data_IF_587766154419
#
_entry.id   IF_587766154419
#
_cell.length_a   1.000
_cell.length_b   1.000
_cell.length_c   1.000
_cell.angle_alpha   90.00
_cell.angle_beta   90.00
_cell.angle_gamma   90.00
#
_symmetry.space_group_name_H-M   'P 1'
#
loop_
_entity.id
_entity.type
_entity.pdbx_description
1 polymer ?
#
# COMPACT_ATOMS: atom_id res chain seq x y z
N UNK A 1 40.00 5.71 51.95
CA UNK A 1 38.30 5.79 52.06
C UNK A 1 38.49 5.79 50.41
N UNK A 2 38.13 4.63 49.61
CA UNK A 2 38.16 4.80 48.34
C UNK A 2 36.88 4.65 47.98
N UNK A 3 36.11 6.08 46.92
CA UNK A 3 34.81 5.72 47.03
C UNK A 3 34.99 5.63 45.54
N UNK A 4 34.28 3.88 45.43
CA UNK A 4 33.78 3.33 44.08
C UNK A 4 32.39 4.43 43.69
N UNK A 5 33.10 4.64 42.33
CA UNK A 5 31.67 5.56 41.61
C UNK A 5 31.28 4.54 41.20
N UNK A 6 29.56 4.40 41.18
CA UNK A 6 28.50 3.76 40.57
C UNK A 6 28.68 4.41 39.27
N UNK A 7 29.14 3.69 38.56
CA UNK A 7 28.29 4.12 37.05
C UNK A 7 27.33 3.63 36.64
N UNK A 8 26.42 5.27 36.70
CA UNK A 8 25.05 4.72 36.67
C UNK A 8 25.24 4.21 35.04
N UNK A 9 24.62 3.21 34.38
CA UNK A 9 24.81 2.46 33.08
C UNK A 9 23.57 2.91 32.33
N UNK A 10 24.40 3.49 32.02
CA UNK A 10 23.19 4.46 30.26
C UNK A 10 21.70 3.38 30.18
N UNK A 11 21.22 3.73 30.24
CA UNK A 11 20.00 3.31 29.72
C UNK A 11 20.25 2.93 28.27
N UNK A 12 19.88 1.67 28.01
CA UNK A 12 20.24 1.16 26.47
C UNK A 12 18.89 1.58 25.69
N UNK A 13 19.35 3.26 24.99
CA UNK A 13 17.88 3.15 24.36
C UNK A 13 17.16 2.67 22.89
N UNK A 14 16.21 1.64 23.70
CA UNK A 14 15.46 0.26 22.76
C UNK A 14 14.82 1.92 21.86
N UNK A 15 15.08 1.05 20.38
CA UNK A 15 15.29 2.20 19.67
C UNK A 15 13.37 1.98 19.14
N UNK A 16 12.74 2.66 18.93
CA UNK A 16 10.71 2.91 18.84
C UNK A 16 10.92 3.26 16.99
N UNK A 17 10.10 2.25 16.78
CA UNK A 17 9.64 2.59 15.49
C UNK A 17 7.77 2.58 15.51
N UNK A 18 7.59 3.46 14.37
CA UNK A 18 6.58 3.85 14.26
C UNK A 18 5.07 3.45 13.45
N UNK A 19 4.26 2.85 13.77
CA UNK A 19 3.42 2.62 12.63
C UNK A 19 1.65 2.99 12.51
N UNK A 20 1.24 3.03 11.79
CA UNK A 20 -0.11 3.32 11.38
C UNK A 20 -1.00 1.93 10.72
N UNK A 21 -1.68 1.68 12.10
CA UNK A 21 -2.67 0.78 12.48
C UNK A 21 -4.45 0.95 11.41
N UNK A 22 -4.06 0.16 10.86
CA UNK A 22 -5.55 0.14 9.74
C UNK A 22 -6.16 -1.18 9.47
N UNK A 23 -7.03 -1.45 8.79
CA UNK A 23 -7.91 -2.32 9.29
C UNK A 23 -8.35 -2.64 7.33
N UNK A 24 -8.50 -3.77 6.99
CA UNK A 24 -9.21 -4.27 5.79
C UNK A 24 -9.49 -5.59 5.77
N UNK A 25 -10.71 -5.77 5.24
CA UNK A 25 -11.88 -7.13 5.88
C UNK A 25 -11.58 -7.88 6.94
N UNK A 26 -11.45 -7.01 8.59
CA UNK A 26 -11.45 -7.20 9.47
C UNK A 26 -10.27 -7.69 9.87
N UNK A 27 -9.51 -7.41 9.21
CA UNK A 27 -7.92 -7.85 9.57
C UNK A 27 -6.96 -6.65 9.65
N UNK A 28 -6.11 -6.71 10.71
CA UNK A 28 -5.56 -5.17 10.96
C UNK A 28 -4.20 -5.31 10.45
N UNK A 29 -3.31 -4.52 9.80
CA UNK A 29 -2.10 -4.60 9.45
C UNK A 29 -1.56 -3.28 9.97
N UNK A 30 -0.14 -2.88 9.92
CA UNK A 30 0.80 -2.05 10.14
C UNK A 30 1.53 -1.59 9.31
N UNK A 31 1.44 -0.42 9.11
CA UNK A 31 2.24 0.55 7.49
C UNK A 31 3.13 1.50 8.71
N UNK A 32 4.57 1.31 8.27
CA UNK A 32 5.77 2.19 8.82
C UNK A 32 5.25 3.51 8.43
N UNK A 33 4.79 4.86 9.67
CA UNK A 33 4.25 5.96 9.53
C UNK A 33 5.25 6.51 8.55
N UNK A 34 6.78 6.05 8.42
CA UNK A 34 7.52 7.19 7.43
C UNK A 34 6.68 7.03 5.82
N UNK A 35 6.44 5.66 5.51
CA UNK A 35 5.84 5.59 4.22
C UNK A 35 4.20 6.42 4.07
N UNK A 36 3.87 6.74 5.17
CA UNK A 36 2.65 7.70 4.96
C UNK A 36 2.30 8.92 5.21
N UNK A 37 1.90 9.60 4.00
CA UNK A 37 1.91 11.03 3.64
C UNK A 37 0.60 11.66 3.88
N UNK A 38 -0.55 10.97 4.47
CA UNK A 38 -1.96 11.34 4.50
C UNK A 38 -3.03 11.01 4.65
N UNK A 39 -4.54 11.23 4.70
CA UNK A 39 -5.12 10.14 4.97
C UNK A 39 -6.56 11.84 4.48
N UNK A 40 -7.41 10.45 3.99
CA UNK A 40 -8.51 11.26 2.84
C UNK A 40 -9.48 10.52 3.38
N UNK A 41 -11.01 11.02 3.64
CA UNK A 41 -12.38 10.83 3.60
C UNK A 41 -12.78 10.28 2.07
N UNK A 42 -13.60 9.48 2.12
CA UNK A 42 -14.27 8.63 0.66
C UNK A 42 -14.38 9.73 -0.03
N UNK A 43 -15.19 11.02 0.35
CA UNK A 43 -15.42 12.26 -0.35
C UNK A 43 -14.17 13.14 -0.84
N UNK A 44 -13.31 12.86 -0.22
CA UNK A 44 -12.29 13.53 -0.87
C UNK A 44 -11.72 12.49 -2.03
N UNK A 45 -11.54 11.56 -1.68
CA UNK A 45 -10.96 10.57 -2.74
C UNK A 45 -11.49 9.90 -3.82
N UNK A 46 -12.41 9.91 -3.85
CA UNK A 46 -13.66 9.58 -5.18
C UNK A 46 -13.22 8.47 -5.27
N UNK A 47 -13.44 7.66 -6.33
CA UNK A 47 -13.90 6.53 -6.95
C UNK A 47 -12.76 6.01 -8.48
N UNK A 48 -11.71 7.21 -8.81
CA UNK A 48 -10.75 7.71 -9.63
C UNK A 48 -9.52 6.37 -9.48
N UNK A 49 -9.13 5.42 -10.55
CA UNK A 49 -7.92 4.85 -10.20
C UNK A 49 -6.60 5.42 -10.07
N UNK A 50 -6.34 6.66 -9.93
CA UNK A 50 -4.91 7.84 -10.01
C UNK A 50 -6.21 8.94 -9.33
N UNK A 51 -5.13 8.82 -7.74
CA UNK A 51 -5.79 10.45 -6.91
C UNK A 51 -4.55 11.16 -7.09
N UNK A 52 -5.15 13.20 -7.51
CA UNK A 52 -4.66 13.75 -7.74
C UNK A 52 -4.14 14.89 -6.54
N UNK A 53 -3.49 14.99 -5.64
CA UNK A 53 -3.27 15.24 -4.11
C UNK A 53 -1.98 16.60 -4.81
N UNK A 54 -2.40 18.04 -4.17
CA UNK A 54 -1.27 19.10 -4.24
C UNK A 54 -0.46 18.65 -5.79
N UNK A 55 -1.11 18.42 -6.56
CA UNK A 55 -0.64 18.55 -7.96
C UNK A 55 0.51 16.86 -8.21
N UNK A 56 0.65 15.99 -7.29
CA UNK A 56 1.14 14.33 -7.31
C UNK A 56 0.23 13.82 -7.45
N UNK A 57 0.36 13.05 -8.16
CA UNK A 57 -0.68 11.35 -8.75
C UNK A 57 -0.05 10.53 -7.64
N UNK A 58 -1.13 9.65 -6.93
CA UNK A 58 -0.93 8.48 -6.26
C UNK A 58 -2.01 7.61 -7.28
N UNK A 59 -1.37 6.30 -8.05
CA UNK A 59 -2.12 5.75 -8.43
C UNK A 59 -2.59 4.57 -7.02
N UNK A 60 -4.21 4.17 -7.47
CA UNK A 60 -4.67 3.30 -6.44
C UNK A 60 -4.57 2.08 -6.23
N UNK A 61 -4.58 1.42 -5.43
CA UNK A 61 -3.77 0.01 -4.99
C UNK A 61 -4.71 -0.45 -4.21
N UNK A 62 -5.16 -1.87 -5.11
CA UNK A 62 -6.39 -2.44 -4.50
C UNK A 62 -5.64 -3.47 -3.15
N UNK A 63 -5.09 -3.13 -2.42
CA UNK A 63 -4.59 -3.79 -1.24
C UNK A 63 -5.65 -5.10 -0.59
N UNK A 64 -7.06 -4.99 -0.53
CA UNK A 64 -7.69 -6.18 -0.70
C UNK A 64 -7.58 -7.37 -1.72
N UNK A 65 -7.72 -6.51 -2.52
CA UNK A 65 -7.31 -8.27 -3.77
C UNK A 65 -5.96 -8.91 -3.78
N UNK A 66 -5.03 -7.52 -3.64
CA UNK A 66 -3.77 -8.08 -3.15
C UNK A 66 -3.40 -9.31 -2.12
N UNK A 67 -4.60 -9.43 -1.30
CA UNK A 67 -4.32 -10.09 0.10
C UNK A 67 -5.23 -10.87 0.49
N UNK A 68 -6.01 -10.93 -0.63
CA UNK A 68 -7.28 -11.79 -1.26
C UNK A 68 -8.08 -11.32 0.08
N UNK A 69 -8.66 -10.35 0.23
CA UNK A 69 -9.86 -9.93 1.85
C UNK A 69 -10.27 -9.16 0.77
N UNK A 70 -12.07 -9.47 1.07
CA UNK A 70 -12.90 -8.56 1.00
C UNK A 70 -13.44 -7.30 1.68
N UNK A 71 -12.99 -6.13 1.41
CA UNK A 71 -13.25 -4.92 1.87
C UNK A 71 -14.79 -4.90 2.71
N UNK A 72 -14.68 -3.89 3.21
CA UNK A 72 -16.05 -3.80 4.31
C UNK A 72 -16.77 -2.82 3.02
N UNK A 73 -16.47 -2.33 2.43
CA UNK A 73 -17.28 -1.03 1.45
C UNK A 73 -16.95 0.22 2.16
N UNK A 74 -17.92 0.97 1.49
CA UNK A 74 -17.81 2.37 1.81
C UNK A 74 -18.89 2.57 2.88
N UNK A 75 -17.78 2.70 3.99
CA UNK A 75 -18.25 3.79 5.41
C UNK A 75 -17.62 4.64 5.80
N UNK A 76 -18.29 5.84 6.38
CA UNK A 76 -17.98 6.62 7.36
C UNK A 76 -16.81 6.53 7.77
N UNK A 77 -16.12 5.48 8.46
CA UNK A 77 -14.81 5.04 8.91
C UNK A 77 -13.65 4.75 7.61
N UNK A 78 -14.13 5.04 6.57
CA UNK A 78 -13.21 4.33 5.33
C UNK A 78 -12.49 5.09 5.27
N UNK A 79 -11.24 5.33 5.00
CA UNK A 79 -10.33 6.22 4.80
C UNK A 79 -9.23 6.03 3.19
N UNK A 80 -9.10 6.58 2.55
CA UNK A 80 -7.61 6.59 1.97
C UNK A 80 -6.53 7.00 2.23
N UNK A 81 -5.13 5.85 2.58
CA UNK A 81 -3.98 6.02 3.11
C UNK A 81 -3.18 6.32 1.76
N UNK A 82 -2.37 8.22 2.00
CA UNK A 82 -1.62 8.42 0.38
C UNK A 82 -0.34 7.76 1.22
N UNK A 83 0.53 6.94 0.66
CA UNK A 83 2.01 6.43 0.55
C UNK A 83 2.64 7.27 -0.35
N UNK A 84 4.17 7.31 0.16
CA UNK A 84 5.25 7.69 -0.67
C UNK A 84 6.86 7.38 -0.19
N UNK A 85 7.52 6.61 -0.73
CA UNK A 85 8.76 5.85 -0.45
C UNK A 85 9.42 6.10 -1.84
N UNK A 86 11.01 7.00 -1.74
CA UNK A 86 11.43 6.66 -2.55
C UNK A 86 11.48 7.50 -4.08
N UNK A 87 10.70 8.16 -4.04
CA UNK A 87 9.58 9.26 -5.27
C UNK A 87 8.62 7.97 -6.23
N UNK A 88 8.34 6.76 -5.38
CA UNK A 88 7.25 6.01 -5.85
C UNK A 88 5.80 6.47 -4.53
N UNK A 89 4.76 6.78 -5.29
CA UNK A 89 3.65 6.84 -4.61
C UNK A 89 2.48 5.99 -4.95
N UNK A 90 1.49 6.08 -4.10
CA UNK A 90 0.51 4.93 -4.32
C UNK A 90 -0.66 5.64 -3.31
N UNK A 91 -2.13 5.72 -3.43
CA UNK A 91 -3.11 5.46 -2.63
C UNK A 91 -3.73 3.89 -2.36
N UNK A 92 -3.76 3.76 -1.28
CA UNK A 92 -4.81 2.48 -0.94
C UNK A 92 -6.14 2.81 0.33
N UNK A 93 -7.31 2.00 -0.33
CA UNK A 93 -8.27 1.75 0.83
C UNK A 93 -8.41 1.16 1.63
N UNK A 94 -8.37 1.43 3.20
CA UNK A 94 -8.77 0.85 4.22
C UNK A 94 -10.09 1.17 5.14
N UNK A 95 -10.25 -0.16 5.65
CA UNK A 95 -11.59 0.07 6.18
C UNK A 95 -12.03 1.05 7.06
N UNK A 96 -10.97 1.01 7.71
CA UNK A 96 -10.45 2.21 9.12
C UNK A 96 -9.20 2.27 9.25
N UNK A 97 -9.39 3.17 9.98
CA UNK A 97 -7.58 3.55 10.77
C UNK A 97 -7.88 4.22 11.83
N UNK A 98 -7.06 2.58 13.33
CA UNK A 98 -7.31 2.71 14.34
C UNK A 98 -6.32 3.81 15.02
N UNK A 99 -5.11 4.19 14.54
CA UNK A 99 -3.74 5.76 14.38
C UNK A 99 -3.00 4.94 14.55
N UNK A 100 -2.07 6.40 14.75
CA UNK A 100 -0.65 5.99 14.73
C UNK A 100 -0.18 5.07 16.30
N UNK A 101 0.61 4.53 16.36
CA UNK A 101 1.28 3.52 17.94
C UNK A 101 3.23 3.67 17.66
N UNK A 102 3.37 3.94 18.47
CA UNK A 102 4.78 3.85 18.57
C UNK A 102 5.22 2.11 19.72
N UNK A 103 5.94 1.30 18.81
CA UNK A 103 6.71 0.40 19.19
C UNK A 103 7.74 -0.04 18.98
N UNK A 104 8.32 -0.47 20.05
CA UNK A 104 9.45 -1.03 20.69
C UNK A 104 9.97 -2.17 19.29
N UNK A 105 10.87 -2.20 19.04
CA UNK A 105 11.63 -3.08 17.84
C UNK A 105 11.59 -4.70 18.34
N UNK A 106 11.77 -4.65 19.73
CA UNK A 106 11.57 -6.26 20.06
C UNK A 106 10.49 -6.58 20.28
N UNK A 107 9.20 -5.77 20.15
CA UNK A 107 7.50 -6.09 19.96
C UNK A 107 7.09 -6.61 18.40
N UNK A 108 7.67 -6.37 17.57
CA UNK A 108 8.04 -7.06 16.34
C UNK A 108 8.51 -8.50 16.30
N UNK A 109 7.44 -9.20 16.26
CA UNK A 109 7.42 -10.74 16.23
C UNK A 109 7.84 -11.73 14.48
N UNK A 110 8.51 -12.50 14.71
CA UNK A 110 8.63 -13.34 13.22
C UNK A 110 7.40 -13.45 12.58
N UNK A 111 7.21 -13.85 12.10
CA UNK A 111 6.11 -14.26 11.30
C UNK A 111 6.07 -16.43 11.66
N UNK A 112 4.46 -16.58 12.08
CA UNK A 112 4.50 -18.17 12.06
C UNK A 112 4.93 -18.67 10.94
N UNK A 113 5.21 -19.88 11.26
CA UNK A 113 6.06 -20.87 9.95
C UNK A 113 4.86 -20.82 9.15
N UNK A 114 3.59 -21.21 9.81
CA UNK A 114 2.24 -21.39 8.79
C UNK A 114 2.10 -20.42 7.24
N UNK A 115 2.63 -18.89 7.37
CA UNK A 115 3.41 -18.40 6.39
C UNK A 115 4.19 -18.92 5.10
N UNK A 116 3.14 -19.07 4.14
CA UNK A 116 4.34 -19.56 2.93
C UNK A 116 5.60 -18.34 2.80
N UNK A 117 6.36 -19.03 1.87
CA UNK A 117 7.92 -18.68 1.57
C UNK A 117 7.78 -17.47 1.00
N UNK A 118 7.11 -17.30 -0.14
CA UNK A 118 6.92 -16.10 -0.77
C UNK A 118 6.15 -15.20 -0.05
N UNK A 119 4.70 -15.33 0.82
CA UNK A 119 4.35 -14.14 0.99
C UNK A 119 5.18 -13.90 1.69
N UNK A 120 6.19 -14.74 2.57
CA UNK A 120 7.18 -13.42 3.71
C UNK A 120 7.62 -12.63 3.13
N UNK A 121 8.06 -12.56 2.11
CA UNK A 121 8.37 -11.42 1.60
C UNK A 121 7.57 -9.79 1.38
N UNK A 122 5.98 -10.38 1.83
CA UNK A 122 5.44 -8.96 1.48
C UNK A 122 4.87 -8.75 3.29
N UNK A 123 5.39 -9.22 4.43
CA UNK A 123 5.16 -8.70 5.82
C UNK A 123 6.70 -8.58 6.60
N UNK A 124 6.54 -7.69 7.01
CA UNK A 124 7.34 -6.96 8.23
C UNK A 124 7.67 -8.42 9.36
N UNK A 125 6.38 -8.87 9.84
CA UNK A 125 6.39 -9.73 10.98
C UNK A 125 5.18 -9.20 11.59
N UNK A 126 4.64 -9.53 13.03
CA UNK A 126 3.20 -9.25 13.62
C UNK A 126 4.03 -8.06 14.56
N UNK A 127 2.98 -7.33 14.66
CA UNK A 127 3.47 -5.94 15.28
C UNK A 127 2.65 -5.90 16.61
N UNK A 128 3.12 -5.97 18.13
CA UNK A 128 2.11 -6.08 18.83
C UNK A 128 1.88 -4.53 19.35
N UNK A 129 0.98 -4.34 19.71
CA UNK A 129 0.63 -2.91 20.11
C UNK A 129 -0.33 -2.74 21.08
N UNK A 130 -0.27 -1.96 22.54
CA UNK A 130 -1.29 -2.04 23.43
C UNK A 130 -1.59 -3.85 23.67
N UNK A 131 -3.11 -4.16 23.49
CA UNK A 131 -3.36 -5.26 23.82
C UNK A 131 -3.69 -5.90 22.34
N UNK A 132 -3.67 -5.53 21.26
CA UNK A 132 -3.81 -6.22 19.49
C UNK A 132 -2.56 -6.19 18.92
N UNK A 133 -2.56 -7.47 17.65
CA UNK A 133 -1.81 -7.18 16.90
C UNK A 133 -2.24 -7.01 15.13
N UNK A 134 -1.02 -6.44 14.93
CA UNK A 134 -1.18 -6.31 13.38
C UNK A 134 0.17 -6.47 12.44
N UNK A 135 -0.75 -6.93 11.31
CA UNK A 135 0.71 -7.47 10.18
C UNK A 135 1.12 -6.21 10.15
N UNK A 136 2.69 -6.57 9.97
CA UNK A 136 3.42 -5.37 9.43
C UNK A 136 3.53 -5.44 7.78
N UNK A 137 2.94 -4.74 7.40
CA UNK A 137 3.59 -4.90 5.62
C UNK A 137 4.84 -4.19 5.13
N UNK A 138 5.53 -4.76 4.73
CA UNK A 138 6.76 -4.59 4.13
C UNK A 138 6.72 -3.35 2.79
N UNK A 139 7.13 -2.02 3.22
CA UNK A 139 6.43 -0.74 1.84
C UNK A 139 6.88 -1.46 0.47
N UNK A 140 8.28 -1.70 0.48
CA UNK A 140 9.27 -2.16 -1.00
C UNK A 140 7.76 -3.07 -1.77
N UNK A 141 7.05 -4.44 -1.05
CA UNK A 141 6.09 -5.02 -1.47
C UNK A 141 5.21 -3.92 -1.69
N UNK A 142 4.73 -3.65 -1.05
CA UNK A 142 3.45 -2.63 -0.97
C UNK A 142 3.41 -1.72 -1.91
N UNK A 143 4.54 -1.16 -1.86
CA UNK A 143 4.75 -0.08 -3.37
C UNK A 143 5.17 -0.59 -4.74
N UNK A 144 5.23 -1.79 -4.83
CA UNK A 144 5.35 -2.37 -6.13
C UNK A 144 4.78 -2.48 -7.03
N UNK A 145 3.57 -2.88 -6.70
CA UNK A 145 2.16 -2.90 -6.80
C UNK A 145 1.58 -1.67 -8.00
N UNK A 146 2.14 -0.32 -7.46
CA UNK A 146 2.14 0.76 -7.88
C UNK A 146 2.80 0.73 -9.31
N UNK A 147 3.68 0.25 -9.73
CA UNK A 147 4.91 0.63 -10.74
C UNK A 147 4.19 -0.45 -11.92
N UNK A 148 3.29 -1.90 -11.28
CA UNK A 148 2.71 -2.96 -11.89
C UNK A 148 1.88 -2.05 -12.74
N UNK A 149 0.89 -1.65 -12.39
CA UNK A 149 -0.10 -0.49 -12.80
C UNK A 149 -0.23 0.24 -13.80
N UNK A 150 1.58 1.39 -13.71
CA UNK A 150 1.70 2.39 -14.88
C UNK A 150 2.29 1.96 -16.14
N UNK A 151 3.04 0.72 -15.97
CA UNK A 151 3.16 -0.24 -17.05
C UNK A 151 2.08 -0.77 -17.94
N UNK A 152 0.65 -1.01 -17.52
CA UNK A 152 -0.45 -1.16 -17.94
C UNK A 152 -1.28 -0.22 -18.82
N UNK A 153 -0.93 0.70 -17.96
CA UNK A 153 -1.79 2.07 -18.71
C UNK A 153 -0.91 2.79 -20.18
N UNK A 154 0.04 2.56 -19.99
CA UNK A 154 0.85 3.14 -21.11
C UNK A 154 0.96 2.08 -22.13
N UNK A 155 0.67 0.59 -22.07
CA UNK A 155 0.24 -0.22 -23.05
C UNK A 155 -0.99 0.27 -24.07
N UNK A 156 -2.10 0.69 -22.77
CA UNK A 156 -3.61 0.56 -23.59
C UNK A 156 -3.73 2.32 -24.24
N UNK A 157 -2.50 3.02 -24.07
CA UNK A 157 -2.29 4.57 -25.18
C UNK A 157 -1.89 3.91 -26.25
N UNK A 158 -1.24 3.06 -26.96
CA UNK A 158 -0.64 2.73 -27.85
C UNK A 158 -1.09 1.92 -29.02
N UNK A 159 -2.40 1.30 -28.37
CA UNK A 159 -3.75 0.62 -29.14
C UNK A 159 -4.42 1.70 -30.17
N UNK A 160 -3.15 2.50 -31.19
CA UNK A 160 -4.64 3.27 -32.65
C UNK A 160 -5.56 2.60 -32.76
N UNK A 161 -6.67 3.08 -32.44
CA UNK A 161 -7.86 1.95 -33.46
C UNK A 161 -7.35 2.67 -34.96
N UNK A 162 -7.43 0.83 -35.57
CA UNK A 162 -6.82 0.89 -36.63
C UNK A 162 -8.56 1.67 -38.24
N UNK A 163 -8.16 2.66 -38.07
CA UNK A 163 -8.68 3.31 -39.47
C UNK A 163 -9.54 2.78 -40.37
N UNK A 164 -11.03 2.71 -40.02
CA UNK A 164 -12.23 1.96 -40.74
C UNK A 164 -11.94 2.48 -42.33
N UNK A 165 -11.20 3.14 -42.90
CA UNK A 165 -11.01 3.52 -44.69
C UNK A 165 -10.35 2.92 -44.98
N UNK A 166 -10.06 1.46 -45.26
CA UNK A 166 -9.27 0.52 -45.89
C UNK A 166 -10.53 -0.40 -46.28
N UNK A 167 -11.93 -0.56 -45.82
CA UNK A 167 -12.46 -1.57 -46.39
C UNK A 167 -13.27 -1.40 -47.71
N UNK A 168 -13.07 0.32 -48.41
CA UNK A 168 -14.11 0.49 -49.39
C UNK A 168 -13.27 0.98 -51.07
N UNK A 169 -12.26 -0.14 -50.91
CA UNK A 169 -11.47 0.36 -52.63
C UNK A 169 -11.34 -1.74 -52.67
N UNK A 170 -11.42 -2.66 -51.66
CA UNK A 170 -11.66 -4.19 -52.40
C UNK A 170 -12.90 -4.41 -52.99
N UNK A 171 -13.60 -3.72 -53.35
CA UNK A 171 -15.21 -4.02 -53.80
C UNK A 171 -15.10 -3.50 -55.75
N UNK A 172 -14.42 -2.83 -55.80
CA UNK A 172 -14.56 -2.07 -57.43
C UNK A 172 -13.81 -2.79 -58.66
N UNK A 173 -13.31 -3.88 -58.21
CA UNK A 173 -12.52 -4.61 -59.87
C UNK A 173 -13.08 -6.19 -59.42
N UNK A 174 -13.68 -6.17 -59.92
CA UNK A 174 -14.52 -7.79 -60.12
C UNK A 174 -15.32 -7.82 -61.22
N UNK A 175 -15.89 -7.33 -61.94
CA UNK A 175 -17.59 -7.01 -62.92
C UNK A 175 -16.59 -6.42 -63.92
N UNK A 176 -16.29 -7.30 -65.10
CA UNK A 176 -15.99 -7.15 -66.39
C UNK A 176 -15.66 -8.15 -67.19
N UNK A 177 -16.59 -8.63 -68.47
CA UNK A 177 -16.89 -9.94 -69.06
C UNK A 177 -17.09 -11.26 -68.39
#
# INVERSE_FOLDING_TARGET
MSLRGHRIGAAAHVPMERYLIVEIGAQQFALTAELVQGLLTVEESGSAGILTVQGQEYPALDLGKRLGLTPAGDRPETRTVLLAQAGIRACIRVDQVHGLVEVERTRVLPLPRQFRSDERNWYLGLILYGEGVAVGLHSGWLLSGAMQGHAGLLNQSQRLPLRLSDMSERTRKGIAC
#
